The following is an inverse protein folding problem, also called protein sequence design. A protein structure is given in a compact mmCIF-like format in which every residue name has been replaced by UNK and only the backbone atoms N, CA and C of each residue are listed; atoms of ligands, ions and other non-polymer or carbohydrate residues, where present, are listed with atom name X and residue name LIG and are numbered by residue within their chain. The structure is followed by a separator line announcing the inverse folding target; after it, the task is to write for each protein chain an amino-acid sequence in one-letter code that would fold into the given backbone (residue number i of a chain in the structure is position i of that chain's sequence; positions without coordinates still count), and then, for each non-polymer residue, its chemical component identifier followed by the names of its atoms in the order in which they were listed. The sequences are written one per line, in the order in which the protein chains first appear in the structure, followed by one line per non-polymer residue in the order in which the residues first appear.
data_IF_260488294287
#
_entry.id   IF_260488294287
#
_cell.length_a   1.000
_cell.length_b   1.000
_cell.length_c   1.000
_cell.angle_alpha   90.00
_cell.angle_beta   90.00
_cell.angle_gamma   90.00
#
_symmetry.space_group_name_H-M   'P 1'
#
loop_
_entity.id
_entity.type
_entity.pdbx_description
1 polymer ?
#
# COMPACT_ATOMS: atom_id res chain seq x y z
N UNK A 1 17.90 -37.55 -6.31
CA UNK A 1 17.18 -36.36 -5.36
C UNK A 1 15.77 -36.44 -5.23
N UNK A 2 14.73 -36.90 -3.95
CA UNK A 2 13.67 -37.12 -3.69
C UNK A 2 13.30 -34.83 -4.35
N UNK A 3 12.17 -35.15 -5.23
CA UNK A 3 11.59 -33.36 -5.33
C UNK A 3 11.06 -33.34 -4.17
N UNK A 4 11.76 -32.06 -3.87
CA UNK A 4 10.95 -31.21 -2.48
C UNK A 4 9.79 -31.00 -2.89
N UNK A 5 8.80 -31.24 -1.72
CA UNK A 5 7.30 -30.99 -1.69
C UNK A 5 7.11 -29.74 -1.79
N UNK A 6 6.15 -29.31 -2.76
CA UNK A 6 6.00 -27.83 -3.19
C UNK A 6 5.24 -27.54 -1.94
N UNK A 7 5.66 -27.12 -1.14
CA UNK A 7 5.27 -26.95 0.61
C UNK A 7 5.02 -25.37 0.39
N UNK A 8 3.74 -24.90 0.81
CA UNK A 8 3.75 -23.23 0.88
C UNK A 8 3.59 -23.66 2.61
N UNK A 9 4.35 -22.14 3.00
CA UNK A 9 3.85 -21.77 4.55
C UNK A 9 3.21 -20.83 4.36
N UNK A 10 1.78 -20.68 4.72
CA UNK A 10 0.53 -19.66 4.62
C UNK A 10 0.87 -18.88 6.30
N UNK A 11 1.45 -17.58 6.33
CA UNK A 11 1.26 -16.60 7.29
C UNK A 11 0.50 -15.97 7.48
N UNK A 12 -0.14 -15.99 8.56
CA UNK A 12 -1.35 -15.17 9.32
C UNK A 12 -1.61 -14.43 10.38
N UNK A 13 -1.43 -13.41 10.67
CA UNK A 13 -1.34 -12.77 11.77
C UNK A 13 -2.90 -12.02 11.93
N UNK A 14 -3.76 -12.26 12.90
CA UNK A 14 -4.88 -12.15 13.38
C UNK A 14 -5.74 -11.32 14.78
N UNK A 15 -6.03 -10.75 14.47
CA UNK A 15 -6.63 -9.48 15.99
C UNK A 15 -8.16 -9.76 15.91
N UNK A 16 -9.10 -10.58 16.56
CA UNK A 16 -10.12 -10.74 16.70
C UNK A 16 -10.35 -10.91 15.95
N UNK A 17 -10.75 -11.57 15.11
CA UNK A 17 -11.54 -11.57 13.87
C UNK A 17 -12.19 -12.74 13.71
N UNK A 18 -13.44 -12.55 13.06
CA UNK A 18 -14.92 -13.56 12.79
C UNK A 18 -14.69 -14.27 11.30
N UNK A 19 -13.41 -14.18 10.57
CA UNK A 19 -13.47 -14.24 9.65
C UNK A 19 -11.99 -15.09 9.23
N UNK A 20 -11.46 -15.37 10.46
CA UNK A 20 -10.14 -16.05 10.48
C UNK A 20 -10.65 -17.72 10.15
N UNK A 21 -11.74 -18.00 10.77
CA UNK A 21 -11.54 -19.48 11.11
C UNK A 21 -12.41 -19.78 9.45
N UNK A 22 -12.97 -19.11 8.86
CA UNK A 22 -13.67 -18.91 7.27
C UNK A 22 -12.79 -19.38 6.34
N UNK A 23 -11.87 -18.16 6.64
CA UNK A 23 -10.49 -17.89 5.94
C UNK A 23 -9.88 -19.03 5.70
N UNK A 24 -9.24 -19.60 6.89
CA UNK A 24 -8.74 -21.20 6.43
C UNK A 24 -9.96 -22.25 6.13
N UNK A 25 -10.95 -22.12 6.60
CA UNK A 25 -11.44 -23.35 5.37
C UNK A 25 -11.77 -23.15 4.59
N UNK A 26 -11.68 -21.88 3.99
CA UNK A 26 -12.01 -21.28 2.45
C UNK A 26 -10.75 -21.69 1.78
N UNK A 27 -9.65 -21.18 2.18
CA UNK A 27 -8.42 -21.60 1.79
C UNK A 27 -7.99 -23.13 1.48
N UNK A 28 -8.27 -23.57 2.42
CA UNK A 28 -7.99 -25.17 2.39
C UNK A 28 -8.92 -26.20 1.35
N UNK A 29 -10.57 -25.59 1.48
CA UNK A 29 -11.15 -26.65 0.53
C UNK A 29 -11.32 -26.07 -0.73
N UNK A 30 -10.36 -24.46 -1.26
CA UNK A 30 -10.03 -24.37 -2.72
C UNK A 30 -8.79 -24.66 -2.62
N UNK A 31 -8.11 -25.31 -2.21
CA UNK A 31 -6.36 -25.80 -2.50
C UNK A 31 -6.37 -26.84 -3.26
N UNK A 32 -5.69 -27.03 -4.67
CA UNK A 32 -5.27 -28.50 -5.34
C UNK A 32 -4.83 -29.26 -4.65
N UNK A 33 -3.90 -28.75 -3.40
CA UNK A 33 -2.94 -29.66 -2.41
C UNK A 33 -2.46 -29.34 -1.19
N UNK A 34 -4.06 -29.37 -0.91
CA UNK A 34 -4.23 -28.71 0.49
C UNK A 34 -4.00 -29.44 1.38
N UNK A 35 -2.66 -30.59 1.37
CA UNK A 35 -1.67 -31.43 2.15
C UNK A 35 -0.01 -30.82 2.09
N UNK A 36 -0.26 -29.88 1.21
CA UNK A 36 1.45 -29.04 0.92
C UNK A 36 1.19 -27.84 1.64
N UNK A 37 -0.07 -27.34 2.53
CA UNK A 37 0.10 -25.77 3.56
C UNK A 37 0.19 -26.48 4.55
N UNK A 38 1.26 -25.47 5.02
CA UNK A 38 1.33 -24.66 6.27
C UNK A 38 1.25 -23.95 7.15
N UNK A 39 0.56 -24.01 7.77
CA UNK A 39 0.04 -22.58 8.14
C UNK A 39 0.63 -22.20 10.00
N UNK A 40 1.22 -21.10 9.83
CA UNK A 40 1.50 -19.89 10.99
C UNK A 40 0.61 -18.76 11.19
N UNK A 41 0.37 -19.34 12.50
CA UNK A 41 -0.67 -18.06 12.83
C UNK A 41 -0.48 -17.60 13.87
N UNK A 42 -0.46 -16.44 14.09
CA UNK A 42 -0.22 -15.31 15.18
C UNK A 42 -1.65 -15.06 15.45
N UNK A 43 -2.34 -16.04 16.58
CA UNK A 43 -3.96 -15.71 16.87
C UNK A 43 -3.90 -14.81 18.35
N UNK A 44 -4.30 -13.11 18.37
CA UNK A 44 -4.35 -12.46 19.05
C UNK A 44 -5.82 -12.71 19.75
N UNK A 45 -6.23 -12.84 21.00
CA UNK A 45 -7.42 -13.40 20.99
C UNK A 45 -8.08 -12.84 22.27
N UNK A 46 -9.46 -12.30 22.65
CA UNK A 46 -10.20 -11.87 23.81
C UNK A 46 -10.90 -13.71 24.62
N UNK A 47 -10.71 -13.23 25.48
CA UNK A 47 -11.00 -14.34 26.21
C UNK A 47 -12.93 -15.19 25.75
N UNK A 48 -13.42 -14.03 25.70
CA UNK A 48 -15.20 -14.23 25.72
C UNK A 48 -15.29 -14.05 24.06
N UNK A 49 -14.57 -13.81 23.02
CA UNK A 49 -14.16 -14.11 21.38
C UNK A 49 -14.57 -15.67 21.51
N UNK A 50 -15.30 -16.15 21.44
CA UNK A 50 -15.34 -17.48 20.63
C UNK A 50 -15.31 -18.18 19.23
N UNK A 51 -15.47 -16.91 18.48
CA UNK A 51 -15.70 -17.00 16.57
C UNK A 51 -14.01 -17.04 16.39
N UNK A 52 -12.79 -16.78 16.83
CA UNK A 52 -11.52 -17.07 16.24
C UNK A 52 -11.03 -18.62 16.88
N UNK A 53 -11.38 -19.26 17.79
CA UNK A 53 -11.17 -20.62 18.20
C UNK A 53 -10.57 -21.82 17.24
N UNK A 54 -9.55 -22.08 17.44
CA UNK A 54 -8.65 -22.87 16.53
C UNK A 54 -8.64 -24.33 17.23
N UNK A 55 -8.94 -24.48 18.64
CA UNK A 55 -8.68 -25.99 19.16
C UNK A 55 -9.15 -27.16 17.79
N UNK A 56 -9.82 -27.12 16.58
CA UNK A 56 -9.86 -28.49 16.32
C UNK A 56 -8.64 -28.12 15.31
N UNK A 57 -7.52 -27.61 15.41
CA UNK A 57 -6.30 -27.69 14.45
C UNK A 57 -5.39 -28.15 15.01
N UNK A 58 -5.29 -28.04 16.42
CA UNK A 58 -4.01 -27.77 17.71
C UNK A 58 -3.27 -29.44 17.21
N UNK A 59 -4.54 -30.61 16.67
CA UNK A 59 -3.54 -31.68 16.90
C UNK A 59 -3.32 -31.96 15.17
N UNK A 60 -2.68 -30.93 14.24
CA UNK A 60 -2.53 -31.07 13.10
C UNK A 60 -1.32 -30.82 13.07
N UNK A 61 -0.23 -31.14 12.66
CA UNK A 61 1.28 -30.66 12.63
C UNK A 61 1.46 -29.56 11.59
N UNK A 62 0.53 -29.85 10.90
CA UNK A 62 -0.04 -28.58 9.42
C UNK A 62 0.21 -26.94 10.20
N UNK A 63 -0.70 -27.24 11.58
CA UNK A 63 -0.90 -25.82 11.90
C UNK A 63 0.06 -25.52 13.16
N UNK A 64 0.69 -24.45 12.86
CA UNK A 64 1.69 -23.74 13.89
C UNK A 64 0.77 -22.49 14.35
N UNK A 65 0.41 -22.77 15.87
CA UNK A 65 -0.57 -21.91 16.41
C UNK A 65 0.27 -20.67 17.20
N UNK A 66 0.57 -19.26 17.35
CA UNK A 66 0.81 -18.95 18.61
C UNK A 66 -0.21 -18.19 18.96
N UNK A 67 -1.09 -18.75 20.08
CA UNK A 67 -1.99 -17.68 20.81
C UNK A 67 -1.34 -16.54 21.78
N UNK A 68 -2.21 -15.39 21.31
CA UNK A 68 -1.54 -14.17 22.24
C UNK A 68 -2.61 -13.40 23.12
N UNK A 69 -2.60 -12.65 24.13
CA UNK A 69 -3.99 -12.51 24.75
C UNK A 69 -3.85 -11.08 24.02
N UNK A 70 -4.81 -10.51 23.37
CA UNK A 70 -5.27 -8.91 23.02
C UNK A 70 -4.21 -7.83 23.96
N UNK A 71 -4.16 -8.06 24.97
CA UNK A 71 -3.61 -7.35 26.14
C UNK A 71 -1.84 -7.10 25.49
N UNK A 72 -1.65 -8.35 24.94
CA UNK A 72 -0.22 -8.14 25.04
C UNK A 72 0.20 -8.28 23.37
N UNK A 73 -0.59 -7.78 22.44
CA UNK A 73 -0.49 -7.30 21.21
C UNK A 73 0.25 -5.80 21.30
N UNK A 74 1.36 -6.28 20.18
CA UNK A 74 2.07 -4.35 19.65
C UNK A 74 2.21 -4.42 18.51
N UNK A 75 0.93 -4.73 17.71
CA UNK A 75 0.74 -3.78 16.35
C UNK A 75 1.02 -5.73 15.38
N UNK A 76 0.33 -4.98 14.28
CA UNK A 76 0.38 -6.08 13.25
C UNK A 76 2.18 -6.02 12.22
N UNK A 77 3.13 -5.65 12.47
CA UNK A 77 3.80 -6.15 12.25
C UNK A 77 4.58 -6.65 13.23
N UNK A 78 4.82 -6.80 14.51
CA UNK A 78 5.00 -7.52 15.36
C UNK A 78 4.61 -9.09 15.61
N UNK A 79 3.20 -9.21 15.21
CA UNK A 79 2.53 -10.53 15.14
C UNK A 79 2.97 -11.30 13.56
N UNK A 80 2.98 -10.65 12.55
CA UNK A 80 3.80 -10.98 11.33
C UNK A 80 4.94 -11.44 11.65
N UNK A 81 5.96 -10.86 12.77
CA UNK A 81 7.24 -11.14 12.81
C UNK A 81 6.75 -12.68 13.59
N UNK A 82 6.18 -12.40 14.69
CA UNK A 82 5.80 -13.53 15.38
C UNK A 82 5.51 -15.43 14.42
N UNK A 83 4.74 -14.86 13.65
CA UNK A 83 4.41 -15.62 12.62
C UNK A 83 5.75 -16.48 11.53
N UNK A 84 6.62 -15.56 10.96
CA UNK A 84 7.74 -15.28 10.15
C UNK A 84 8.90 -16.44 10.73
N UNK A 85 8.66 -16.34 13.06
CA UNK A 85 9.58 -17.29 13.48
C UNK A 85 8.98 -19.10 13.20
N UNK A 86 7.63 -19.09 12.94
CA UNK A 86 7.47 -20.64 13.25
C UNK A 86 8.14 -20.76 11.42
N UNK A 87 8.66 -20.31 10.27
CA UNK A 87 8.79 -21.11 9.48
C UNK A 87 9.80 -21.84 9.52
N UNK A 88 10.11 -23.00 8.55
CA UNK A 88 11.02 -24.03 8.90
C UNK A 88 10.98 -25.20 7.65
N UNK A 89 11.52 -23.80 6.31
CA UNK A 89 11.99 -24.34 5.00
C UNK A 89 11.13 -24.46 4.15
N UNK A 90 10.27 -24.16 4.22
CA UNK A 90 8.90 -24.47 3.15
C UNK A 90 9.14 -23.87 2.13
N UNK A 91 9.18 -24.62 0.67
CA UNK A 91 9.19 -24.08 -0.46
C UNK A 91 9.09 -22.74 -1.02
N UNK A 92 7.70 -22.68 -0.92
CA UNK A 92 7.43 -21.30 -0.73
C UNK A 92 6.73 -20.90 0.35
N UNK A 93 6.12 -19.24 0.25
CA UNK A 93 5.66 -18.79 1.40
C UNK A 93 4.61 -17.80 0.98
N UNK A 94 2.86 -17.76 1.67
CA UNK A 94 2.27 -16.95 1.64
C UNK A 94 1.93 -15.60 2.41
N UNK A 95 2.15 -14.90 2.82
CA UNK A 95 1.89 -13.71 3.55
C UNK A 95 -0.12 -13.41 3.14
N UNK A 96 -1.03 -13.47 4.11
CA UNK A 96 -2.22 -12.88 4.35
C UNK A 96 -2.75 -12.33 5.80
N UNK A 97 -3.99 -11.52 5.33
CA UNK A 97 -4.52 -11.29 6.13
C UNK A 97 -5.84 -12.39 6.86
N UNK A 98 -6.41 -12.09 7.83
CA UNK A 98 -7.20 -13.11 8.57
C UNK A 98 -8.29 -13.14 7.88
N UNK A 99 -8.89 -12.26 6.84
CA UNK A 99 -10.19 -11.91 6.56
C UNK A 99 -9.89 -12.35 4.42
N UNK A 100 -9.63 -13.43 4.47
CA UNK A 100 -9.79 -13.49 2.79
C UNK A 100 -10.56 -14.97 2.31
N UNK A 101 -11.05 -14.85 0.97
CA UNK A 101 -11.40 -15.98 0.54
C UNK A 101 -10.63 -16.07 -1.09
N UNK A 102 -10.70 -17.44 -1.69
CA UNK A 102 -9.42 -18.44 -2.23
C UNK A 102 -10.33 -18.77 -3.67
N UNK A 103 -9.77 -18.38 -4.71
CA UNK A 103 -10.01 -19.25 -6.24
C UNK A 103 -10.22 -20.60 -5.82
N UNK A 104 -10.49 -21.60 -6.72
CA UNK A 104 -10.10 -23.18 -7.11
C UNK A 104 -8.80 -22.93 -7.24
N UNK A 105 -8.44 -24.14 -7.10
CA UNK A 105 -6.50 -23.94 -7.62
C UNK A 105 -5.59 -23.21 -7.05
N UNK A 106 -5.92 -22.14 -6.93
CA UNK A 106 -5.01 -21.09 -6.01
C UNK A 106 -4.14 -21.24 -5.65
N UNK A 107 -3.32 -22.29 -5.24
CA UNK A 107 -2.15 -22.63 -4.56
C UNK A 107 -1.08 -22.81 -5.80
N UNK A 108 -1.31 -23.97 -7.08
CA UNK A 108 -1.08 -24.32 -7.92
C UNK A 108 -0.79 -22.93 -8.97
N UNK A 109 -1.81 -22.33 -9.36
CA UNK A 109 -1.72 -21.01 -9.78
C UNK A 109 -0.68 -20.08 -9.66
N UNK A 110 -0.47 -19.60 -8.56
CA UNK A 110 0.32 -19.06 -7.68
C UNK A 110 1.74 -19.30 -7.95
N UNK A 111 1.85 -20.61 -7.43
CA UNK A 111 3.39 -21.40 -8.10
C UNK A 111 3.57 -21.28 -9.71
N UNK A 112 2.41 -21.83 -10.34
CA UNK A 112 2.77 -21.48 -11.86
C UNK A 112 2.98 -20.36 -12.16
N UNK A 113 2.40 -19.30 -11.86
CA UNK A 113 3.03 -17.34 -12.17
C UNK A 113 4.44 -17.43 -11.61
N UNK A 114 4.76 -18.09 -10.08
CA UNK A 114 6.60 -17.51 -9.75
C UNK A 114 7.14 -18.72 -10.86
N UNK A 115 6.90 -19.91 -11.44
CA UNK A 115 7.93 -20.58 -12.42
C UNK A 115 7.85 -19.86 -13.56
N UNK A 116 6.83 -19.54 -13.86
CA UNK A 116 6.92 -18.81 -14.80
C UNK A 116 7.73 -17.51 -15.66
N UNK A 117 7.89 -16.61 -14.26
CA UNK A 117 8.77 -15.40 -14.37
C UNK A 117 9.89 -16.23 -13.84
N UNK A 118 9.85 -17.37 -13.40
CA UNK A 118 11.57 -17.84 -12.97
C UNK A 118 11.84 -18.28 -14.91
N UNK A 119 11.62 -18.72 -15.62
CA UNK A 119 11.82 -19.23 -16.75
C UNK A 119 11.85 -18.11 -17.74
N UNK A 120 11.45 -16.80 -17.39
CA UNK A 120 12.11 -15.81 -18.12
C UNK A 120 13.06 -14.73 -17.26
N UNK A 121 13.98 -15.30 -16.36
CA UNK A 121 14.99 -15.27 -15.91
C UNK A 121 14.97 -14.08 -14.38
N UNK A 122 13.90 -14.42 -13.80
CA UNK A 122 13.19 -13.65 -12.96
C UNK A 122 13.81 -14.90 -11.23
N UNK A 123 14.88 -14.47 -10.92
CA UNK A 123 15.15 -15.96 -9.65
C UNK A 123 14.44 -15.66 -8.60
N UNK A 124 14.15 -14.44 -8.20
CA UNK A 124 13.69 -14.63 -7.20
C UNK A 124 12.09 -13.69 -7.24
N UNK A 125 10.91 -14.14 -8.01
CA UNK A 125 9.62 -13.00 -8.24
C UNK A 125 9.14 -13.44 -7.04
N UNK A 126 8.32 -12.52 -6.81
CA UNK A 126 7.12 -11.98 -5.64
C UNK A 126 6.12 -11.26 -6.38
N UNK A 127 5.09 -12.48 -5.80
CA UNK A 127 3.72 -11.86 -6.25
C UNK A 127 3.01 -10.91 -5.13
N UNK A 128 2.73 -10.09 -5.37
CA UNK A 128 1.89 -8.82 -4.60
C UNK A 128 0.98 -8.00 -5.10
N UNK A 129 0.12 -7.38 -3.97
CA UNK A 129 -0.62 -6.14 -4.58
C UNK A 129 -2.15 -5.93 -3.63
N UNK A 130 -2.62 -5.07 -3.86
CA UNK A 130 -4.16 -5.01 -3.16
C UNK A 130 -5.23 -5.82 -4.02
N UNK A 131 -5.39 -6.91 -3.42
CA UNK A 131 -6.19 -8.11 -4.55
C UNK A 131 -7.94 -7.72 -3.74
N UNK A 132 -8.56 -8.32 -4.94
CA UNK A 132 -9.72 -7.49 -5.42
C UNK A 132 -10.39 -8.08 -4.34
N UNK A 133 -11.96 -6.78 -3.37
CA UNK A 133 -12.71 -7.21 -2.32
C UNK A 133 -13.69 -7.86 -2.85
N UNK A 134 -13.83 -8.65 -1.93
CA UNK A 134 -15.38 -9.40 -1.55
C UNK A 134 -16.32 -8.66 -0.23
N UNK A 135 -18.03 -8.81 -0.59
CA UNK A 135 -18.48 -8.99 0.69
C UNK A 135 -18.77 -9.86 1.41
N UNK A 136 -19.07 -9.90 2.81
CA UNK A 136 -19.13 -11.04 3.25
C UNK A 136 -20.47 -11.63 3.54
N UNK A 137 -21.32 -10.47 3.10
CA UNK A 137 -22.73 -11.01 3.38
C UNK A 137 -23.28 -11.64 2.30
N UNK A 138 -23.25 -11.03 1.13
CA UNK A 138 -23.01 -11.78 -0.33
C UNK A 138 -21.75 -12.64 -1.01
N UNK A 139 -21.08 -13.25 -0.10
CA UNK A 139 -20.08 -14.29 -1.22
C UNK A 139 -20.63 -15.43 -1.05
N UNK A 140 -20.69 -15.67 -2.33
CA UNK A 140 -19.18 -15.30 -3.63
C UNK A 140 -19.85 -14.47 -4.52
N UNK A 141 -20.99 -13.90 -4.68
CA UNK A 141 -21.39 -13.27 -5.55
C UNK A 141 -21.08 -11.55 -5.68
N UNK A 142 -20.86 -11.09 -4.51
CA UNK A 142 -19.97 -9.87 -4.37
C UNK A 142 -18.87 -10.19 -4.34
N UNK A 143 -18.14 -11.01 -4.72
CA UNK A 143 -16.47 -11.07 -5.44
C UNK A 143 -16.32 -10.34 -6.61
N UNK A 144 -15.64 -9.29 -6.45
CA UNK A 144 -14.80 -8.37 -7.73
C UNK A 144 -14.00 -9.65 -8.18
N UNK A 145 -13.86 -9.43 -9.28
CA UNK A 145 -13.47 -10.11 -10.53
C UNK A 145 -12.19 -9.71 -11.59
N UNK A 146 -12.35 -8.85 -11.34
CA UNK A 146 -11.17 -8.31 -12.02
C UNK A 146 -9.62 -8.06 -11.36
N UNK A 147 -8.41 -8.74 -11.70
CA UNK A 147 -7.39 -8.45 -10.81
C UNK A 147 -6.93 -6.94 -10.76
N UNK A 148 -6.13 -6.67 -9.39
CA UNK A 148 -6.13 -4.99 -9.10
C UNK A 148 -4.28 -4.80 -9.18
N UNK A 149 -4.03 -3.95 -9.80
CA UNK A 149 -2.64 -2.98 -9.25
C UNK A 149 -2.51 -2.24 -8.02
N UNK A 150 -1.41 -2.21 -7.69
CA UNK A 150 -0.92 -0.45 -6.50
C UNK A 150 -0.54 0.38 -7.44
N UNK A 151 -0.98 1.80 -7.43
CA UNK A 151 -0.42 2.67 -8.22
C UNK A 151 -0.17 3.77 -6.90
N UNK A 152 0.74 4.44 -6.95
CA UNK A 152 1.12 5.79 -6.18
C UNK A 152 0.09 6.51 -6.03
N UNK A 153 -0.17 7.15 -4.86
CA UNK A 153 -1.27 8.00 -4.18
C UNK A 153 -0.38 9.24 -3.83
N UNK A 154 0.16 9.04 -2.79
CA UNK A 154 1.03 10.41 -2.75
C UNK A 154 2.17 10.11 -1.37
N UNK A 155 3.33 10.55 -0.99
CA UNK A 155 3.76 10.75 0.36
C UNK A 155 3.24 10.78 1.32
N UNK A 156 2.47 10.69 2.37
CA UNK A 156 1.99 11.33 3.90
C UNK A 156 3.01 12.20 4.29
N UNK A 157 2.44 13.16 5.11
CA UNK A 157 3.40 14.01 6.22
C UNK A 157 4.24 13.34 7.20
N UNK A 158 3.68 12.10 7.83
CA UNK A 158 4.19 11.76 8.83
C UNK A 158 5.15 10.75 8.19
N UNK A 159 5.58 10.19 6.92
CA UNK A 159 6.57 9.24 6.38
C UNK A 159 6.46 8.13 5.67
N UNK A 160 4.79 8.18 5.40
CA UNK A 160 4.57 6.57 4.78
C UNK A 160 4.55 6.93 3.27
N UNK A 161 4.26 6.08 2.07
CA UNK A 161 3.67 6.08 0.59
C UNK A 161 2.67 5.58 0.61
N UNK A 162 1.54 5.94 0.27
CA UNK A 162 0.12 5.21 -0.10
C UNK A 162 -0.12 4.82 -1.22
N UNK A 163 -1.35 4.03 -1.88
CA UNK A 163 -0.87 3.39 -2.89
C UNK A 163 -2.86 3.48 -2.87
N UNK A 164 -2.83 3.21 -4.23
CA UNK A 164 -4.40 3.13 -4.77
C UNK A 164 -4.51 1.69 -5.50
N UNK A 165 -5.95 1.16 -5.28
CA UNK A 165 -5.57 0.33 -6.21
C UNK A 165 -6.55 0.31 -7.47
N UNK A 166 -6.02 -0.44 -8.36
CA UNK A 166 -6.86 0.16 -10.14
C UNK A 166 -6.25 -1.53 -10.65
N UNK A 167 -7.99 -1.60 -11.61
CA UNK A 167 -7.60 -2.72 -12.38
C UNK A 167 -6.49 -2.66 -13.01
N UNK A 168 -6.03 -3.84 -13.72
CA UNK A 168 -5.24 -4.14 -14.74
C UNK A 168 -4.85 -3.64 -15.58
N UNK A 169 -5.22 -3.14 -16.61
CA UNK A 169 -5.68 -3.07 -17.69
C UNK A 169 -4.97 -3.96 -18.94
N UNK A 170 -6.04 -4.54 -19.52
CA UNK A 170 -5.90 -5.76 -20.49
C UNK A 170 -5.44 -7.08 -19.75
N UNK A 171 -6.00 -7.03 -18.31
CA UNK A 171 -5.64 -8.29 -17.81
C UNK A 171 -6.14 -9.78 -18.50
N UNK A 172 -7.55 -9.33 -19.13
CA UNK A 172 -7.64 -10.76 -20.22
C UNK A 172 -6.74 -11.66 -20.79
N UNK A 173 -6.45 -10.65 -21.58
CA UNK A 173 -5.24 -10.99 -22.11
C UNK A 173 -3.54 -11.34 -22.29
N UNK A 174 -3.74 -11.09 -20.79
CA UNK A 174 -1.97 -11.32 -20.18
C UNK A 174 -1.89 -12.74 -19.83
N UNK A 175 -0.70 -13.50 -19.80
CA UNK A 175 -0.23 -14.45 -19.94
C UNK A 175 0.19 -14.83 -18.44
N UNK A 176 0.82 -13.83 -18.15
CA UNK A 176 1.86 -13.65 -16.66
C UNK A 176 1.69 -12.25 -16.08
N UNK A 177 1.87 -12.55 -14.49
CA UNK A 177 2.06 -10.95 -13.63
C UNK A 177 2.75 -10.03 -14.16
N UNK A 178 2.31 -8.60 -13.71
CA UNK A 178 2.73 -7.58 -14.17
C UNK A 178 3.90 -7.08 -13.44
N UNK A 179 4.97 -6.18 -13.75
CA UNK A 179 5.52 -5.84 -12.53
C UNK A 179 5.01 -4.57 -12.16
N UNK A 180 5.31 -5.10 -10.49
CA UNK A 180 5.00 -3.52 -9.58
C UNK A 180 6.18 -2.69 -8.68
N UNK A 181 5.92 -1.58 -8.42
CA UNK A 181 6.81 -1.19 -7.51
C UNK A 181 6.51 -1.43 -6.28
N UNK A 182 5.46 -1.64 -5.84
CA UNK A 182 4.84 -2.03 -4.30
C UNK A 182 4.24 -2.79 -3.75
N UNK A 183 4.64 -3.42 -2.45
CA UNK A 183 4.16 -4.74 -1.50
C UNK A 183 3.14 -4.00 -1.36
N UNK A 184 2.31 -4.94 -0.87
CA UNK A 184 1.31 -5.12 -0.03
C UNK A 184 1.08 -6.13 0.79
N UNK A 185 0.68 -5.87 2.32
CA UNK A 185 0.57 -7.00 3.07
C UNK A 185 -0.43 -8.11 3.27
N UNK A 186 -1.58 -7.56 2.89
CA UNK A 186 -2.56 -7.90 2.48
C UNK A 186 -2.42 -9.58 1.28
N UNK A 187 -1.38 -9.33 0.35
CA UNK A 187 -1.49 -10.77 -0.10
C UNK A 187 0.46 -10.46 -0.32
N UNK A 188 1.32 -11.35 -0.21
CA UNK A 188 2.46 -12.17 -0.56
C UNK A 188 2.68 -13.43 -1.02
N UNK A 189 3.05 -13.53 -1.76
CA UNK A 189 3.68 -14.94 -2.51
C UNK A 189 5.06 -15.30 -3.13
N UNK A 190 5.72 -15.75 -2.58
CA UNK A 190 6.77 -15.78 -2.91
C UNK A 190 7.92 -16.89 -2.75
N UNK A 191 9.18 -17.28 -3.16
CA UNK A 191 10.45 -17.93 -2.34
C UNK A 191 9.93 -18.50 -0.61
N UNK A 192 10.26 -19.76 0.12
CA UNK A 192 10.55 -19.26 1.15
C UNK A 192 10.94 -18.75 2.03
N UNK A 193 12.21 -18.88 1.79
CA UNK A 193 13.22 -18.20 2.54
C UNK A 193 13.03 -16.46 2.34
N UNK A 194 11.91 -15.84 1.47
CA UNK A 194 12.14 -14.53 2.05
C UNK A 194 11.64 -14.21 3.83
N UNK A 195 11.00 -15.20 4.27
CA UNK A 195 10.01 -15.38 5.74
C UNK A 195 11.70 -15.06 6.75
N UNK A 196 12.57 -15.66 6.16
CA UNK A 196 13.67 -15.48 6.98
C UNK A 196 14.68 -13.89 6.77
N UNK A 197 14.79 -13.63 5.02
CA UNK A 197 15.28 -13.16 4.81
C UNK A 197 14.94 -11.33 4.53
N UNK A 198 13.60 -11.38 5.13
CA UNK A 198 12.94 -9.98 5.02
C UNK A 198 11.63 -9.92 5.93
N UNK A 199 12.01 -10.20 7.00
CA UNK A 199 10.95 -10.16 8.18
C UNK A 199 10.86 -8.87 8.01
N UNK A 200 9.35 -9.19 8.62
CA UNK A 200 8.73 -7.32 9.30
C UNK A 200 9.71 -7.04 10.54
N UNK A 201 9.79 -6.03 10.85
CA UNK A 201 10.15 -5.65 11.75
C UNK A 201 9.15 -4.83 12.71
N UNK A 202 9.16 -5.30 14.08
CA UNK A 202 8.28 -5.67 15.12
C UNK A 202 7.98 -3.97 15.57
N UNK A 203 9.14 -3.36 15.28
CA UNK A 203 8.95 -1.65 15.77
C UNK A 203 7.63 -0.95 15.17
N UNK A 204 7.78 -1.55 13.88
CA UNK A 204 6.45 -0.88 13.21
C UNK A 204 5.19 -1.25 13.80
N UNK A 205 4.30 -0.62 14.18
CA UNK A 205 2.72 -0.32 14.56
C UNK A 205 1.98 -1.47 13.59
N UNK A 206 1.82 -0.12 12.42
CA UNK A 206 0.83 -0.54 11.33
C UNK A 206 1.40 -0.16 10.25
N UNK A 207 1.28 1.35 9.71
CA UNK A 207 1.68 2.20 8.70
C UNK A 207 3.30 2.22 8.34
N UNK A 208 3.79 2.19 6.87
CA UNK A 208 5.10 2.74 6.61
C UNK A 208 6.21 1.16 6.11
N UNK A 209 5.16 -0.27 6.91
CA UNK A 209 5.77 -1.59 6.29
C UNK A 209 6.10 -1.58 5.07
N UNK A 210 4.84 -0.98 4.45
CA UNK A 210 4.74 -2.00 2.97
C UNK A 210 5.34 -1.09 2.18
N UNK A 211 5.60 -0.36 2.36
CA UNK A 211 6.93 0.48 1.53
C UNK A 211 8.39 0.37 2.19
N UNK A 212 8.20 0.04 3.10
CA UNK A 212 9.64 -0.70 3.82
C UNK A 212 10.04 -1.86 3.39
N UNK A 213 8.82 -3.05 3.10
CA UNK A 213 9.21 -4.11 2.74
C UNK A 213 9.22 -4.12 1.02
N UNK A 214 8.53 -3.43 0.78
CA UNK A 214 9.25 -3.55 -1.15
C UNK A 214 10.59 -3.10 -1.30
N UNK A 215 10.91 -2.03 -0.75
CA UNK A 215 12.20 -1.83 -1.00
C UNK A 215 13.40 -3.10 -0.67
N UNK A 216 13.10 -3.19 1.26
CA UNK A 216 14.06 -4.58 1.23
C UNK A 216 14.04 -5.65 0.61
N UNK A 217 12.50 -5.79 0.29
CA UNK A 217 12.28 -7.36 -1.16
C UNK A 217 13.17 -6.74 -2.55
N UNK A 218 13.38 -5.77 -2.38
CA UNK A 218 14.05 -5.59 -3.87
C UNK A 218 15.38 -5.37 -3.33
N UNK A 219 15.97 -4.82 -2.39
CA UNK A 219 17.31 -4.88 -2.17
C UNK A 219 17.74 -6.51 -2.01
N UNK A 220 17.18 -7.25 -1.22
CA UNK A 220 17.67 -8.28 -1.18
C UNK A 220 17.23 -9.76 -2.81
N UNK A 221 16.90 -8.99 -3.62
CA UNK A 221 17.05 -9.24 -5.26
C UNK A 221 15.84 -10.11 -5.97
N UNK A 222 14.38 -10.07 -4.93
CA UNK A 222 13.59 -9.85 -5.29
C UNK A 222 12.72 -8.61 -6.00
N UNK A 223 12.05 -9.82 -7.21
CA UNK A 223 11.21 -8.85 -8.16
C UNK A 223 9.84 -8.64 -8.17
N UNK A 224 9.52 -7.64 -7.72
CA UNK A 224 8.02 -7.38 -7.39
C UNK A 224 6.86 -7.29 -8.32
N UNK A 225 5.82 -8.12 -8.57
CA UNK A 225 4.69 -8.45 -9.62
C UNK A 225 3.38 -8.33 -8.86
N UNK A 226 2.17 -7.95 -9.46
CA UNK A 226 1.00 -8.00 -9.47
C UNK A 226 0.63 -9.19 -10.29
N UNK A 227 -0.28 -10.17 -9.58
CA UNK A 227 -0.75 -11.56 -10.00
C UNK A 227 -2.17 -10.42 -11.51
N UNK A 228 -1.68 -11.42 -12.31
CA UNK A 228 -2.86 -10.90 -13.66
C UNK A 228 -4.29 -11.12 -13.21
N UNK A 229 -4.15 -12.46 -12.38
CA UNK A 229 -5.45 -13.42 -12.09
C UNK A 229 -5.94 -12.95 -10.79
N UNK A 230 -7.33 -12.53 -10.64
CA UNK A 230 -7.62 -12.99 -9.38
C UNK A 230 -7.92 -14.54 -8.85
N UNK A 231 -7.29 -14.37 -7.69
CA UNK A 231 -6.83 -15.83 -7.29
C UNK A 231 -7.33 -15.74 -5.61
N UNK A 232 -7.24 -14.64 -4.72
CA UNK A 232 -7.42 -14.51 -3.64
C UNK A 232 -8.27 -13.03 -3.62
N UNK A 233 -9.13 -12.76 -2.41
CA UNK A 233 -10.75 -11.64 -2.43
C UNK A 233 -10.18 -11.13 -0.90
N UNK A 234 -9.69 -10.04 -0.51
CA UNK A 234 -9.86 -9.74 1.06
C UNK A 234 -10.99 -8.68 0.84
N UNK A 235 -11.49 -8.33 2.40
CA UNK A 235 -12.54 -7.84 2.89
C UNK A 235 -11.90 -6.81 3.77
N UNK A 236 -12.79 -5.52 3.06
CA UNK A 236 -12.05 -3.77 3.25
C UNK A 236 -12.80 -2.77 4.40
N UNK A 237 -14.15 -3.87 4.27
CA UNK A 237 -15.23 -2.85 5.14
C UNK A 237 -14.75 -2.68 6.49
N UNK A 238 -14.43 -4.03 6.98
CA UNK A 238 -13.86 -3.94 8.70
C UNK A 238 -15.12 -3.83 9.58
N UNK A 239 -16.52 -3.88 8.90
CA UNK A 239 -17.89 -4.41 9.30
C UNK A 239 -17.73 -5.37 10.71
N UNK A 240 -17.88 -5.13 11.65
CA UNK A 240 -17.88 -5.72 12.81
C UNK A 240 -16.47 -6.64 13.51
N UNK A 241 -15.73 -6.08 12.99
CA UNK A 241 -13.98 -6.39 13.56
C UNK A 241 -13.92 -5.49 14.47
N UNK A 242 -13.14 -5.73 15.45
CA UNK A 242 -12.61 -5.08 16.28
C UNK A 242 -11.41 -4.79 15.81
N UNK A 243 -10.57 -3.84 15.81
CA UNK A 243 -9.33 -2.98 15.70
C UNK A 243 -8.19 -3.28 16.71
N UNK A 244 -6.97 -3.42 16.30
CA UNK A 244 -6.15 -3.01 17.45
C UNK A 244 -6.31 -1.82 18.51
N UNK A 245 -6.21 -1.12 17.41
CA UNK A 245 -6.19 0.59 18.02
C UNK A 245 -7.34 0.68 19.00
N UNK A 246 -8.37 0.29 18.65
CA UNK A 246 -9.68 0.56 19.12
C UNK A 246 -9.63 -0.12 21.00
N UNK A 247 -8.63 -1.00 21.13
CA UNK A 247 -8.15 -1.50 22.16
C UNK A 247 -6.68 -0.81 22.98
N UNK A 248 -6.17 -0.65 21.96
CA UNK A 248 -4.79 0.46 22.42
C UNK A 248 -4.47 1.79 22.44
N UNK A 249 -4.92 2.18 23.55
CA UNK A 249 -4.69 3.85 23.79
C UNK A 249 -3.78 4.68 23.39
N UNK A 250 -2.31 3.76 23.55
CA UNK A 250 -1.04 4.16 22.80
C UNK A 250 -0.93 4.25 21.51
N UNK A 251 -2.02 3.45 20.79
CA UNK A 251 -1.26 3.35 19.06
C UNK A 251 -1.20 4.49 18.40
N UNK A 252 -1.36 5.98 18.66
CA UNK A 252 -1.05 7.13 17.66
C UNK A 252 0.52 7.09 17.92
N UNK A 253 1.15 6.99 19.14
CA UNK A 253 2.43 7.26 19.43
C UNK A 253 3.19 6.07 19.34
N UNK A 254 2.78 5.06 19.09
CA UNK A 254 3.39 3.85 18.36
C UNK A 254 3.23 3.89 16.86
N UNK A 255 1.95 4.31 16.56
CA UNK A 255 2.22 4.42 14.83
C UNK A 255 3.23 5.91 14.10
N UNK A 256 2.91 6.84 15.27
CA UNK A 256 4.54 7.98 15.01
C UNK A 256 5.47 7.45 15.09
N UNK A 257 5.89 6.68 15.96
CA UNK A 257 7.11 5.91 15.98
C UNK A 257 7.28 5.50 14.32
N UNK A 258 6.71 4.45 14.10
CA UNK A 258 6.48 3.98 12.61
C UNK A 258 6.87 4.98 11.29
N UNK A 259 6.66 5.63 11.51
CA UNK A 259 6.43 7.14 10.63
C UNK A 259 8.25 7.44 10.85
N UNK A 260 8.67 7.72 11.82
CA UNK A 260 10.01 8.06 12.04
C UNK A 260 10.69 6.92 11.97
N UNK A 261 10.52 5.79 12.50
CA UNK A 261 11.38 4.74 11.99
C UNK A 261 11.92 4.59 9.93
N UNK A 262 10.68 4.67 9.78
CA UNK A 262 10.73 4.93 8.02
C UNK A 262 11.05 6.48 7.38
N UNK A 263 11.08 7.54 8.09
CA UNK A 263 11.76 8.15 7.49
C UNK A 263 13.35 8.43 7.36
N UNK A 264 13.38 7.66 8.93
CA UNK A 264 15.06 7.66 8.96
C UNK A 264 15.46 6.18 8.46
N UNK A 265 14.95 5.18 7.98
CA UNK A 265 15.23 4.33 6.84
C UNK A 265 15.71 5.10 5.51
N UNK A 266 14.80 5.77 5.17
CA UNK A 266 15.11 5.97 3.31
C UNK A 266 15.59 7.88 3.71
N UNK A 267 16.30 8.00 4.89
CA UNK A 267 16.42 9.38 4.64
C UNK A 267 15.73 10.64 4.63
N UNK A 268 14.68 10.50 4.92
CA UNK A 268 13.71 11.72 4.52
C UNK A 268 13.84 12.82 5.58
N UNK A 269 13.54 14.13 4.79
CA UNK A 269 13.15 15.26 5.73
C UNK A 269 14.52 15.99 6.37
N UNK A 270 15.59 15.34 5.51
CA UNK A 270 17.18 15.57 6.61
C UNK A 270 17.38 14.62 7.76
N UNK A 271 16.52 13.52 7.85
CA UNK A 271 16.93 12.34 8.64
C UNK A 271 18.34 12.10 8.67
N UNK A 272 19.38 11.90 9.60
CA UNK A 272 20.05 10.57 9.11
C UNK A 272 19.55 9.32 9.04
N UNK A 273 20.43 8.71 7.95
CA UNK A 273 19.57 7.37 7.26
C UNK A 273 19.76 6.32 8.20
N UNK A 274 19.31 5.70 9.30
CA UNK A 274 19.58 4.43 10.26
C UNK A 274 17.92 3.42 10.19
N UNK A 275 18.75 2.77 10.44
CA UNK A 275 17.99 1.11 10.39
C UNK A 275 18.26 0.26 9.19
N UNK A 276 19.01 0.60 8.16
CA UNK A 276 19.67 0.52 6.38
C UNK A 276 20.45 -0.97 6.94
N UNK A 277 20.51 -1.35 7.98
CA UNK A 277 22.13 -2.15 8.57
C UNK A 277 20.94 -3.25 9.10
N UNK A 278 21.32 -4.91 9.29
CA UNK A 278 20.58 -5.45 10.09
C UNK A 278 19.57 -6.80 9.64
N UNK A 279 19.13 -6.85 10.54
CA UNK A 279 17.92 -8.61 10.23
C UNK A 279 16.69 -7.21 9.26
N UNK A 280 16.36 -6.29 9.63
CA UNK A 280 15.50 -5.10 9.62
C UNK A 280 15.95 -4.74 8.79
N UNK A 281 17.57 -4.39 7.82
CA UNK A 281 17.21 -3.16 7.27
C UNK A 281 17.43 -3.49 5.66
N UNK A 282 18.18 -3.18 4.84
CA UNK A 282 18.16 -3.38 3.25
C UNK A 282 19.16 -4.88 3.24
N UNK A 283 19.12 -5.25 1.93
CA UNK A 283 19.73 -6.69 1.46
C UNK A 283 21.08 -5.72 0.51
N UNK A 284 22.06 -6.78 0.47
CA UNK A 284 22.98 -6.27 -0.27
C UNK A 284 23.01 -6.68 -1.89
N UNK A 285 21.99 -7.46 -2.74
CA UNK A 285 22.08 -7.59 -4.19
C UNK A 285 21.94 -6.23 -4.58
N UNK A 286 20.72 -5.20 -4.21
CA UNK A 286 20.52 -3.85 -4.83
C UNK A 286 20.68 -2.79 -3.98
N UNK A 287 21.04 -1.59 -4.31
CA UNK A 287 20.84 -0.63 -3.23
C UNK A 287 19.09 0.09 -3.21
N UNK A 288 19.36 1.14 -2.30
CA UNK A 288 18.31 2.01 -2.21
C UNK A 288 17.98 2.75 -3.59
N UNK A 289 19.20 3.32 -3.71
CA UNK A 289 19.34 4.10 -4.82
C UNK A 289 18.68 3.13 -6.37
N UNK A 290 18.98 2.31 -6.42
CA UNK A 290 18.60 0.99 -7.54
C UNK A 290 16.87 0.92 -7.62
N UNK A 291 16.87 1.16 -6.37
CA UNK A 291 14.94 1.02 -5.87
C UNK A 291 14.63 2.19 -6.46
N UNK A 292 15.12 3.55 -6.40
CA UNK A 292 14.70 5.17 -6.56
C UNK A 292 14.82 4.89 -7.86
N UNK A 293 15.71 4.85 -8.49
CA UNK A 293 15.55 4.28 -10.34
C UNK A 293 14.70 3.66 -10.70
N UNK A 294 14.67 2.14 -9.96
CA UNK A 294 13.52 1.56 -10.84
C UNK A 294 12.02 2.06 -10.51
N UNK A 295 11.66 2.69 -9.14
CA UNK A 295 10.55 2.75 -8.81
C UNK A 295 9.63 4.61 -9.57
N UNK A 296 11.03 5.07 -9.43
CA UNK A 296 10.83 6.94 -9.68
C UNK A 296 10.15 7.26 -8.36
N UNK A 297 10.72 6.53 -7.37
CA UNK A 297 10.24 7.81 -6.16
C UNK A 297 12.00 7.78 -5.75
N UNK A 298 11.78 9.51 -5.43
CA UNK A 298 12.77 9.70 -4.76
C UNK A 298 12.79 10.16 -3.11
N UNK A 299 12.87 9.22 -2.33
CA UNK A 299 12.73 9.43 -0.72
C UNK A 299 12.93 10.85 -0.33
N UNK A 300 14.56 10.95 -0.14
CA UNK A 300 14.94 12.57 0.59
C UNK A 300 13.99 13.45 0.09
N UNK A 301 13.73 13.53 -0.63
CA UNK A 301 12.99 15.00 -1.46
C UNK A 301 11.65 14.45 -1.55
N UNK A 302 11.02 13.21 -1.04
CA UNK A 302 9.54 12.73 -0.85
C UNK A 302 9.41 13.26 -2.47
N UNK A 303 9.45 12.70 -3.73
CA UNK A 303 9.04 12.95 -5.07
C UNK A 303 9.06 12.06 -5.80
N UNK A 304 8.37 12.25 -7.17
CA UNK A 304 8.37 11.12 -7.95
C UNK A 304 8.17 11.17 -9.07
N UNK A 305 8.77 10.93 -10.66
CA UNK A 305 8.39 10.87 -11.70
C UNK A 305 7.47 10.72 -12.40
N UNK A 306 7.38 11.41 -13.49
CA UNK A 306 6.16 11.66 -14.44
C UNK A 306 5.64 10.03 -14.62
N UNK A 307 6.52 8.91 -14.96
CA UNK A 307 6.32 7.96 -15.40
C UNK A 307 5.53 7.14 -14.12
N UNK A 308 5.89 7.39 -13.32
CA UNK A 308 4.87 7.00 -11.91
C UNK A 308 3.53 7.54 -11.84
N UNK A 309 3.56 9.04 -11.92
CA UNK A 309 2.49 9.75 -11.74
C UNK A 309 1.49 9.20 -13.05
N UNK A 310 1.72 8.73 -14.41
CA UNK A 310 1.27 8.40 -15.21
C UNK A 310 0.84 6.85 -15.14
N UNK A 311 1.08 6.36 -14.10
CA UNK A 311 0.80 4.88 -13.89
C UNK A 311 1.08 3.89 -14.60
N UNK A 312 2.50 4.22 -15.34
CA UNK A 312 3.34 3.44 -15.93
C UNK A 312 4.01 2.08 -15.05
N UNK A 313 3.92 1.28 -15.79
CA UNK A 313 4.31 -0.01 -15.32
C UNK A 313 6.32 0.05 -15.25
N UNK A 314 7.21 -0.32 -14.32
CA UNK A 314 8.39 -0.09 -13.74
C UNK A 314 9.53 -0.78 -14.22
N UNK A 315 10.29 -0.73 -15.00
CA UNK A 315 11.44 0.39 -14.70
C UNK A 315 11.10 1.43 -15.09
N UNK A 316 11.11 2.79 -13.83
CA UNK A 316 11.28 4.14 -14.72
C UNK A 316 12.34 4.66 -15.83
N UNK A 317 12.73 5.97 -15.82
CA UNK A 317 13.66 6.33 -16.74
C UNK A 317 14.86 6.57 -15.51
N UNK A 318 15.99 5.30 -15.92
CA UNK A 318 17.19 5.58 -14.89
C UNK A 318 18.09 6.70 -14.73
N UNK A 319 19.04 6.72 -14.29
CA UNK A 319 20.45 8.15 -14.64
C UNK A 319 20.93 7.63 -16.09
N UNK A 320 21.12 6.32 -16.18
CA UNK A 320 21.59 6.42 -17.94
C UNK A 320 20.89 6.94 -19.22
N UNK A 321 19.54 6.95 -18.56
CA UNK A 321 18.59 7.81 -19.44
C UNK A 321 18.65 9.10 -19.81
N UNK A 322 19.36 10.07 -19.01
CA UNK A 322 19.57 11.42 -18.56
C UNK A 322 20.97 11.38 -18.76
N UNK A 323 21.50 13.13 -19.40
CA UNK A 323 22.75 13.34 -19.49
C UNK A 323 23.75 13.20 -18.01
N UNK A 324 22.86 13.34 -16.85
CA UNK A 324 23.68 12.93 -15.58
C UNK A 324 22.89 13.15 -14.81
N UNK A 325 23.62 12.84 -13.04
CA UNK A 325 22.58 12.38 -12.15
C UNK A 325 21.46 13.47 -11.70
N UNK A 326 21.90 15.23 -11.83
CA UNK A 326 21.35 16.39 -11.44
C UNK A 326 19.98 16.42 -12.52
N UNK A 327 20.04 15.96 -14.20
CA UNK A 327 19.13 16.52 -14.84
C UNK A 327 18.09 15.21 -14.45
N UNK A 328 18.53 14.09 -14.04
CA UNK A 328 17.95 12.89 -13.38
C UNK A 328 16.94 13.25 -12.07
N UNK A 329 17.58 14.29 -11.17
CA UNK A 329 17.19 14.31 -9.88
C UNK A 329 15.97 15.25 -10.25
N UNK A 330 16.43 16.15 -11.10
CA UNK A 330 15.48 17.30 -12.04
C UNK A 330 14.16 16.55 -12.38
N UNK A 331 13.88 15.56 -12.73
CA UNK A 331 13.10 14.94 -13.39
C UNK A 331 12.15 14.04 -12.17
N UNK A 332 12.16 14.59 -11.05
CA UNK A 332 11.19 13.95 -10.17
C UNK A 332 10.30 15.64 -9.47
N UNK A 333 9.04 15.33 -9.40
CA UNK A 333 8.31 16.29 -9.05
C UNK A 333 7.67 16.14 -7.69
N UNK A 334 6.86 16.52 -6.59
CA UNK A 334 6.40 16.51 -5.51
C UNK A 334 5.10 16.67 -5.70
N UNK A 335 4.16 15.80 -4.85
CA UNK A 335 2.61 15.85 -5.35
C UNK A 335 2.22 16.73 -3.98
N UNK A 336 1.99 17.75 -4.13
CA UNK A 336 1.24 19.34 -3.54
C UNK A 336 -0.18 18.96 -3.30
N UNK A 337 -0.91 18.82 -1.92
CA UNK A 337 -2.25 18.79 -1.90
C UNK A 337 -2.78 19.75 -1.02
N UNK A 338 -3.86 20.30 -1.56
CA UNK A 338 -3.91 21.86 -0.84
C UNK A 338 -5.70 21.40 -0.50
N UNK A 339 -6.27 21.67 0.13
CA UNK A 339 -7.88 22.20 -0.01
C UNK A 339 -7.57 23.96 0.63
N UNK A 340 -8.30 24.73 -0.06
CA UNK A 340 -8.53 26.21 0.25
C UNK A 340 -10.17 26.02 0.77
N UNK A 341 -10.10 27.15 1.61
CA UNK A 341 -11.71 27.19 2.92
C UNK A 341 -12.15 28.92 1.79
N UNK A 342 -12.99 29.07 1.45
CA UNK A 342 -13.09 30.45 1.00
C UNK A 342 -14.47 30.15 1.45
N UNK A 343 -14.61 30.90 2.79
CA UNK A 343 -16.10 32.05 3.35
C UNK A 343 -16.88 32.15 2.81
N UNK A 344 -18.40 31.81 2.70
CA UNK A 344 -19.56 32.19 1.90
C UNK A 344 -19.86 33.74 1.53
N UNK A 345 -19.50 34.58 2.86
CA UNK A 345 -18.73 36.04 3.11
C UNK A 345 -18.04 36.68 1.97
N UNK A 346 -16.85 35.63 1.78
CA UNK A 346 -16.09 36.63 0.65
C UNK A 346 -16.37 35.88 -1.01
N UNK A 347 -17.33 35.28 -1.36
CA UNK A 347 -17.90 35.21 -2.15
C UNK A 347 -19.87 34.73 -2.12
N UNK A 348 -20.05 36.49 -2.27
CA UNK A 348 -21.48 36.34 -1.91
C UNK A 348 -22.70 36.03 -3.02
N UNK A 349 -22.35 36.67 -4.33
CA UNK A 349 -22.41 36.36 -5.39
C UNK A 349 -23.43 34.37 -5.77
N UNK A 350 -24.31 35.36 -6.61
CA UNK A 350 -25.16 33.90 -7.18
C UNK A 350 -25.11 33.12 -8.14
N UNK A 351 -24.34 34.02 -9.11
CA UNK A 351 -24.43 33.68 -10.53
C UNK A 351 -23.30 33.94 -11.15
N UNK A 352 -21.95 32.96 -10.09
CA UNK A 352 -20.52 32.24 -11.09
C UNK A 352 -20.88 32.09 -12.07
N UNK A 353 -19.82 32.46 -12.94
CA UNK A 353 -19.58 31.57 -14.23
C UNK A 353 -18.50 30.64 -14.06
N UNK A 354 -17.33 31.09 -13.53
CA UNK A 354 -16.28 30.46 -12.94
C UNK A 354 -15.45 30.98 -11.31
N UNK A 355 -14.51 30.13 -11.17
CA UNK A 355 -13.66 30.68 -10.65
C UNK A 355 -11.89 30.14 -11.21
N UNK A 356 -11.04 31.72 -10.70
CA UNK A 356 -10.11 31.11 -10.98
C UNK A 356 -8.93 30.15 -10.11
N UNK A 357 -8.41 29.39 -10.06
CA UNK A 357 -7.59 28.48 -8.94
C UNK A 357 -6.36 28.38 -8.92
N UNK A 358 -5.47 29.22 -8.86
CA UNK A 358 -4.21 29.37 -8.93
C UNK A 358 -3.42 29.01 -7.67
N UNK A 359 -2.34 28.10 -7.79
CA UNK A 359 -0.74 28.21 -6.97
C UNK A 359 0.45 28.53 -7.09
N UNK A 360 0.94 29.24 -6.44
CA UNK A 360 1.85 30.50 -6.71
C UNK A 360 3.09 30.22 -5.87
N UNK A 361 4.55 30.06 -6.57
CA UNK A 361 6.17 29.96 -5.81
C UNK A 361 6.37 31.29 -5.61
N UNK A 362 8.51 30.59 -5.62
CA UNK A 362 8.71 32.43 -5.43
C UNK A 362 8.56 33.17 -7.05
N UNK A 363 8.75 34.41 -6.78
CA UNK A 363 8.34 35.76 -8.30
C UNK A 363 7.30 35.52 -8.40
N UNK A 364 6.14 35.14 -8.17
CA UNK A 364 4.95 34.79 -8.53
C UNK A 364 4.25 33.95 -9.52
N UNK A 365 5.18 33.45 -9.67
CA UNK A 365 5.56 32.17 -10.76
C UNK A 365 4.27 31.03 -10.73
N UNK A 366 3.57 31.21 -11.55
CA UNK A 366 2.30 30.31 -11.61
C UNK A 366 2.44 28.35 -11.85
N UNK A 367 2.71 28.11 -10.63
CA UNK A 367 2.91 26.56 -10.57
C UNK A 367 1.84 25.91 -10.99
N UNK A 368 0.49 25.87 -10.30
CA UNK A 368 -0.64 25.00 -11.33
C UNK A 368 -1.55 26.34 -11.20
N UNK A 369 -2.46 26.04 -12.19
CA UNK A 369 -3.77 26.42 -12.58
C UNK A 369 -4.98 25.38 -12.57
N UNK A 370 -6.22 25.14 -11.89
CA UNK A 370 -7.19 24.98 -12.24
C UNK A 370 -8.11 25.14 -12.02
N UNK A 371 -9.36 26.28 -13.04
CA UNK A 371 -10.52 26.65 -12.55
C UNK A 371 -11.36 26.36 -12.33
N UNK A 372 -12.04 26.62 -11.10
CA UNK A 372 -13.55 25.83 -10.70
C UNK A 372 -14.56 26.21 -11.48
N UNK A 373 -15.48 24.86 -12.29
CA UNK A 373 -16.73 25.34 -13.07
C UNK A 373 -17.87 25.70 -12.37
N UNK A 374 -18.46 25.73 -12.87
CA UNK A 374 -20.10 26.45 -12.26
C UNK A 374 -20.65 24.72 -11.50
N UNK A 375 -20.79 23.88 -11.90
CA UNK A 375 -20.62 22.46 -11.24
C UNK A 375 -19.77 22.30 -9.70
N UNK A 376 -18.69 22.60 -10.21
CA UNK A 376 -17.57 23.00 -8.74
C UNK A 376 -18.37 23.59 -7.97
N UNK A 377 -18.19 24.73 -8.41
CA UNK A 377 -18.89 26.02 -7.96
C UNK A 377 -20.36 25.44 -6.94
N UNK A 378 -21.22 25.51 -7.78
CA UNK A 378 -22.35 24.99 -7.28
C UNK A 378 -22.25 23.70 -5.79
N UNK A 379 -21.47 22.90 -6.30
CA UNK A 379 -21.39 21.77 -4.85
C UNK A 379 -20.81 22.39 -4.00
N UNK A 380 -19.78 22.98 -4.02
CA UNK A 380 -19.29 23.88 -2.30
C UNK A 380 -20.05 24.81 -1.88
N UNK A 381 -20.68 25.47 -2.79
CA UNK A 381 -21.79 26.46 -2.01
C UNK A 381 -23.01 25.67 -1.42
N UNK A 382 -23.25 24.38 -1.21
CA UNK A 382 -24.40 23.59 -0.60
C UNK A 382 -23.49 22.91 0.67
N UNK A 383 -22.65 23.28 1.13
CA UNK A 383 -21.74 23.07 2.47
C UNK A 383 -22.70 23.52 3.72
N UNK A 384 -23.02 22.69 4.25
CA UNK A 384 -23.41 23.52 5.64
C UNK A 384 -22.46 24.31 6.78
N UNK A 385 -21.49 24.03 6.59
CA UNK A 385 -20.18 24.23 7.51
C UNK A 385 -19.90 26.31 6.78
N UNK A 386 -21.10 26.76 5.59
CA UNK A 386 -20.69 27.76 5.34
C UNK A 386 -19.26 27.77 4.32
N UNK A 387 -18.81 26.86 3.95
CA UNK A 387 -17.45 27.24 3.20
C UNK A 387 -17.32 26.78 1.64
N UNK A 388 -16.46 27.04 1.03
CA UNK A 388 -16.82 26.22 -0.13
C UNK A 388 -15.11 25.85 0.13
N UNK A 389 -15.30 24.35 -0.08
CA UNK A 389 -13.88 23.66 0.07
C UNK A 389 -13.08 23.27 -1.49
N UNK A 390 -12.07 24.24 -1.87
CA UNK A 390 -11.60 23.95 -3.06
C UNK A 390 -10.08 22.93 -2.88
N UNK A 391 -10.57 21.78 -3.30
CA UNK A 391 -9.60 20.86 -3.47
C UNK A 391 -8.51 20.92 -4.75
N UNK A 392 -7.59 21.12 -4.46
CA UNK A 392 -6.45 20.67 -5.44
C UNK A 392 -5.41 19.55 -4.84
N UNK A 393 -4.67 18.81 -6.45
CA UNK A 393 -3.70 18.26 -6.14
C UNK A 393 -3.13 18.14 -7.40
N UNK A 394 -1.87 18.27 -7.56
CA UNK A 394 -0.66 18.12 -8.72
C UNK A 394 0.55 18.45 -8.54
N UNK A 395 1.17 17.60 -9.48
CA UNK A 395 2.96 17.30 -9.18
C UNK A 395 3.46 18.92 -9.60
N UNK A 396 4.46 19.33 -8.69
CA UNK A 396 5.44 20.66 -9.00
C UNK A 396 6.67 19.78 -8.49
N UNK A 397 7.93 20.90 -8.69
CA UNK A 397 9.23 20.33 -8.41
C UNK A 397 9.07 21.68 -7.03
N UNK A 398 8.64 22.78 -7.26
CA UNK A 398 8.96 23.84 -6.39
C UNK A 398 7.37 23.66 -5.22
N UNK A 399 7.82 24.26 -4.03
CA UNK A 399 6.56 24.38 -2.95
C UNK A 399 6.03 25.26 -3.34
N UNK A 400 4.87 25.59 -3.49
CA UNK A 400 3.47 26.66 -3.67
C UNK A 400 3.96 27.48 -2.16
N UNK A 401 4.20 28.62 -2.43
CA UNK A 401 3.89 29.77 -1.41
C UNK A 401 2.90 30.59 -0.96
N UNK A 402 1.71 30.26 -2.03
CA UNK A 402 0.53 30.86 -1.64
C UNK A 402 -1.03 30.86 -2.77
N UNK A 403 -1.80 30.78 -2.53
CA UNK A 403 -2.92 30.25 -3.92
C UNK A 403 -3.75 31.56 -3.64
N UNK A 404 -4.43 31.79 -4.83
CA UNK A 404 -5.38 32.85 -5.32
C UNK A 404 -6.61 32.00 -5.83
N UNK A 405 -7.72 32.73 -5.33
CA UNK A 405 -9.12 32.19 -5.76
C UNK A 405 -9.62 33.63 -6.06
N UNK A 406 -9.79 33.61 -7.66
CA UNK A 406 -10.54 35.02 -8.23
C UNK A 406 -11.99 34.73 -9.05
N UNK A 407 -13.46 34.85 -8.53
CA UNK A 407 -14.38 34.64 -8.89
C UNK A 407 -14.42 35.75 -9.75
N UNK A 408 -15.37 34.95 -11.20
CA UNK A 408 -16.07 35.93 -12.10
C UNK A 408 -17.32 35.73 -12.32
N UNK A 409 -18.10 36.28 -11.61
CA UNK A 409 -19.78 36.69 -11.52
C UNK A 409 -20.43 36.94 -12.95
N UNK A 410 -21.48 36.47 -13.83
CA UNK A 410 -21.88 36.80 -15.04
C UNK A 410 -22.18 38.14 -14.92
N UNK A 411 -23.23 38.94 -13.64
CA UNK A 411 -23.24 39.91 -13.67
C UNK A 411 -22.66 41.15 -13.13
N UNK A 412 -21.59 41.09 -12.21
CA UNK A 412 -20.53 41.54 -12.14
C UNK A 412 -19.20 41.70 -12.45
N UNK A 413 -18.73 40.41 -13.74
CA UNK A 413 -17.76 40.60 -13.90
C UNK A 413 -16.78 39.68 -12.81
N UNK A 414 -15.24 40.48 -12.84
CA UNK A 414 -13.80 40.12 -11.84
C UNK A 414 -14.60 40.43 -10.54
N UNK A 415 -14.95 39.74 -9.71
CA UNK A 415 -15.11 40.24 -8.00
C UNK A 415 -13.59 40.47 -7.40
N UNK A 416 -13.57 40.57 -5.62
CA UNK A 416 -12.41 40.82 -5.53
C UNK A 416 -11.79 39.28 -5.19
N UNK A 417 -10.52 39.38 -5.61
CA UNK A 417 -8.97 38.39 -5.81
C UNK A 417 -9.21 37.59 -4.40
N UNK A 418 -9.07 36.71 -3.75
CA UNK A 418 -9.26 36.12 -2.33
C UNK A 418 -7.68 35.09 -2.38
N UNK A 419 -6.73 35.61 -1.37
CA UNK A 419 -5.73 34.87 -1.34
C UNK A 419 -5.29 34.44 -0.50
N UNK A 420 -4.53 33.27 0.02
CA UNK A 420 -4.06 32.71 1.07
C UNK A 420 -2.47 32.43 0.81
N UNK A 421 -1.01 32.06 2.53
CA UNK A 421 -0.05 32.07 2.12
C UNK A 421 -0.01 30.35 2.45
N UNK A 422 1.06 29.66 1.94
CA UNK A 422 1.01 28.19 2.09
C UNK A 422 1.92 28.03 3.42
#
# INVERSE_FOLDING_TARGET
MARKSQTIFVQIAAYRDPELVKTIENMIENAKRPQNLVLGICRQYHPEDGFDNLDKYREDKRFRISDVLYTDAKGVCWARNQVQQLYDGEMYTLQIDSHMRFAPDWDVELIKMIKDLQKKGIPKPLLTGYVSSYDPDNDPKGRVQEPWRMVFDRFIPEGAVFFLPETIPGHKELDIPVPSRFYSAHMCFTLGEFAEEVQHNPEYYFHGEEISIAVRAFTWGYDLFHPHKTLIWHEYTRKGRTKQWDDDSTWGDKNSHSHLTNRKLFGMDGEKQEGHEGIYGFGTERTLRDYEEYSGLLFSKRAIQQHTIDKNYPPNPGISDFKNEEEWIESFSSIFKHCIDVGFDSVPEKDYDYWVVAFHGEDDKTLFRKDADINEINSMMKDPAGYCKVWREFPTAEKPKYWVVWPYSKSKGWCDRITGNL
#
